data_IF_887022490016
#
_entry.id   IF_887022490016
#
_cell.length_a   1.000
_cell.length_b   1.000
_cell.length_c   1.000
_cell.angle_alpha   90.00
_cell.angle_beta   90.00
_cell.angle_gamma   90.00
#
_symmetry.space_group_name_H-M   'P 1'
#
loop_
_entity.id
_entity.type
_entity.pdbx_description
1 polymer ?
#
# COMPACT_ATOMS: atom_id res chain seq x y z
N UNK A 1 -3.84 -15.27 13.43
CA UNK A 1 -4.03 -14.80 12.30
C UNK A 1 -4.44 -15.51 11.21
N UNK A 2 -5.13 -14.23 10.65
CA UNK A 2 -6.15 -15.32 8.96
C UNK A 2 -5.02 -15.75 8.02
N UNK A 3 -5.61 -16.73 7.64
CA UNK A 3 -5.06 -17.15 6.38
C UNK A 3 -3.58 -16.49 5.35
N UNK A 4 -4.31 -15.34 5.06
CA UNK A 4 -3.56 -14.20 4.49
C UNK A 4 -2.48 -13.40 4.90
N UNK A 5 -2.80 -13.60 6.14
CA UNK A 5 -1.48 -13.07 7.28
C UNK A 5 -0.08 -14.05 7.25
N UNK A 6 -0.58 -15.34 7.13
CA UNK A 6 0.55 -16.01 7.02
C UNK A 6 1.44 -16.48 5.72
N UNK A 7 0.27 -16.30 4.77
CA UNK A 7 0.91 -16.34 3.13
C UNK A 7 1.53 -14.65 2.76
N UNK A 8 1.06 -13.87 3.44
CA UNK A 8 1.87 -12.31 3.60
C UNK A 8 3.52 -12.55 3.86
N UNK A 9 3.61 -13.21 5.43
CA UNK A 9 4.88 -13.06 5.89
C UNK A 9 5.57 -14.40 4.99
N UNK A 10 5.08 -15.08 4.48
CA UNK A 10 5.92 -16.20 3.62
C UNK A 10 6.14 -15.92 2.50
N UNK A 11 5.67 -15.07 1.87
CA UNK A 11 5.54 -14.31 0.57
C UNK A 11 6.88 -13.19 0.89
N UNK A 12 6.99 -12.01 1.81
CA UNK A 12 7.90 -11.70 2.60
C UNK A 12 9.24 -11.75 2.29
N UNK A 13 9.07 -13.31 3.17
CA UNK A 13 10.10 -14.59 3.36
C UNK A 13 10.90 -14.70 2.23
N UNK A 14 9.86 -15.11 1.03
CA UNK A 14 10.67 -15.53 -0.10
C UNK A 14 11.45 -14.57 -1.15
N UNK A 15 10.26 -13.22 -0.91
CA UNK A 15 11.16 -12.48 -1.98
C UNK A 15 12.41 -11.33 -1.19
N UNK A 16 12.53 -11.78 0.04
CA UNK A 16 13.67 -11.41 1.22
C UNK A 16 13.50 -9.53 1.49
N UNK A 17 11.59 -9.61 1.28
CA UNK A 17 11.57 -8.14 2.11
C UNK A 17 11.34 -8.37 3.93
N UNK A 18 11.14 -9.33 4.19
CA UNK A 18 11.69 -9.32 5.78
C UNK A 18 12.54 -10.70 5.20
N UNK A 19 13.86 -10.36 6.47
CA UNK A 19 15.22 -10.69 6.98
C UNK A 19 15.32 -10.68 8.34
N UNK A 20 15.85 -12.26 8.50
CA UNK A 20 15.84 -12.16 10.05
C UNK A 20 17.68 -12.46 10.51
N UNK A 21 18.03 -11.84 11.13
CA UNK A 21 19.51 -12.18 11.86
C UNK A 21 20.10 -10.25 12.18
N UNK A 22 20.74 -9.42 12.37
CA UNK A 22 21.53 -8.82 13.42
C UNK A 22 21.56 -7.22 12.17
N UNK A 23 20.31 -6.41 12.46
CA UNK A 23 20.49 -5.22 11.62
C UNK A 23 20.33 -3.80 12.47
N UNK A 24 21.55 -3.17 12.51
CA UNK A 24 21.45 -1.81 12.89
C UNK A 24 20.56 -0.66 12.29
N UNK A 25 19.31 -0.48 12.68
CA UNK A 25 18.20 0.77 12.35
C UNK A 25 18.79 2.17 12.34
N UNK A 26 17.82 3.07 11.78
CA UNK A 26 18.68 4.31 11.53
C UNK A 26 18.14 5.21 13.21
N UNK A 27 17.61 4.29 14.04
CA UNK A 27 17.60 4.90 15.86
C UNK A 27 19.01 4.53 16.29
N UNK A 28 19.63 3.74 15.68
CA UNK A 28 20.91 2.85 16.64
C UNK A 28 20.63 1.23 17.29
N UNK A 29 19.31 1.52 17.14
CA UNK A 29 18.94 0.18 17.79
C UNK A 29 19.33 -1.64 16.92
N UNK A 30 19.45 -2.57 17.69
CA UNK A 30 20.06 -3.39 17.10
C UNK A 30 18.77 -4.43 16.87
N UNK A 31 18.27 -5.17 16.39
CA UNK A 31 16.81 -5.47 15.52
C UNK A 31 17.16 -7.36 15.09
N UNK A 32 16.61 -8.01 15.57
CA UNK A 32 16.80 -8.97 15.03
C UNK A 32 15.73 -9.64 13.85
N UNK A 33 15.34 -8.38 13.25
CA UNK A 33 14.91 -8.88 11.77
C UNK A 33 15.00 -7.08 11.01
N UNK A 34 14.62 -7.11 10.04
CA UNK A 34 14.47 -5.97 9.02
C UNK A 34 13.73 -6.39 8.17
N UNK A 35 12.86 -5.38 7.34
CA UNK A 35 11.86 -5.18 6.79
C UNK A 35 12.05 -4.20 5.46
N UNK A 36 12.18 -3.85 4.59
CA UNK A 36 12.91 -3.45 2.99
C UNK A 36 11.17 -3.83 2.25
N UNK A 37 10.49 -2.97 2.14
CA UNK A 37 9.33 -2.24 1.31
C UNK A 37 9.88 -2.37 -0.21
N UNK A 38 11.18 -1.83 -0.52
CA UNK A 38 11.99 -1.90 -2.10
C UNK A 38 12.13 -2.96 -2.68
N UNK A 39 11.93 -4.17 -2.02
CA UNK A 39 11.86 -5.55 -2.29
C UNK A 39 10.79 -5.95 -3.58
N UNK A 40 9.94 -5.37 -3.35
CA UNK A 40 8.01 -5.85 -3.99
C UNK A 40 8.33 -4.28 -5.29
N UNK A 41 9.55 -5.08 -5.87
CA UNK A 41 9.79 -4.58 -7.19
C UNK A 41 9.14 -4.98 -8.76
N UNK A 42 8.88 -6.20 -8.48
CA UNK A 42 8.27 -7.19 -9.94
C UNK A 42 7.01 -6.87 -10.36
N UNK A 43 6.55 -7.32 -11.11
CA UNK A 43 5.22 -7.17 -11.29
C UNK A 43 4.18 -8.15 -10.73
N UNK A 44 4.86 -9.45 -10.54
CA UNK A 44 3.97 -10.17 -9.47
C UNK A 44 3.94 -9.74 -8.20
N UNK A 45 5.02 -9.24 -7.93
CA UNK A 45 5.29 -8.86 -6.30
C UNK A 45 3.93 -7.84 -5.71
N UNK A 46 3.98 -6.73 -6.90
CA UNK A 46 2.58 -5.55 -7.15
C UNK A 46 1.61 -6.43 -7.13
N UNK A 47 1.28 -7.33 -7.88
CA UNK A 47 0.10 -8.15 -7.78
C UNK A 47 -0.59 -8.58 -6.79
N UNK A 48 0.54 -9.41 -5.95
CA UNK A 48 0.47 -10.17 -4.64
C UNK A 48 0.10 -9.25 -3.61
N UNK A 49 1.08 -8.50 -3.28
CA UNK A 49 1.09 -7.08 -3.15
C UNK A 49 -0.90 -6.60 -2.75
N UNK A 50 -1.64 -6.20 -4.15
CA UNK A 50 -2.37 -5.26 -4.13
C UNK A 50 -4.20 -6.23 -3.33
N UNK A 51 -3.22 -7.98 -3.70
CA UNK A 51 -4.67 -9.17 -3.42
C UNK A 51 -4.09 -8.72 -1.32
N UNK A 52 -3.07 -8.93 -1.14
CA UNK A 52 -3.08 -8.73 0.45
C UNK A 52 -3.39 -7.50 1.26
N UNK A 53 -3.50 -6.22 0.50
CA UNK A 53 -4.33 -5.46 0.78
C UNK A 53 -5.65 -5.16 0.75
N UNK A 54 -6.06 -6.12 -0.23
CA UNK A 54 -7.41 -6.34 -0.67
C UNK A 54 -7.97 -7.12 0.08
N UNK A 55 -7.34 -8.06 0.88
CA UNK A 55 -8.11 -9.56 1.25
C UNK A 55 -8.12 -8.49 3.11
N UNK A 56 -7.03 -7.75 3.21
CA UNK A 56 -7.15 -7.04 4.46
C UNK A 56 -8.33 -6.18 4.84
N UNK A 57 -8.68 -5.31 3.36
CA UNK A 57 -9.55 -4.51 3.66
C UNK A 57 -11.10 -5.40 3.86
N UNK A 58 -11.06 -6.16 2.99
CA UNK A 58 -12.60 -6.74 3.12
C UNK A 58 -12.51 -7.34 4.44
N UNK A 59 -11.62 -7.92 4.91
CA UNK A 59 -11.78 -8.97 6.55
C UNK A 59 -11.81 -7.65 7.69
N UNK A 60 -11.32 -6.45 7.01
CA UNK A 60 -11.86 -5.60 8.23
C UNK A 60 -13.10 -4.97 8.33
N UNK A 61 -14.42 -5.33 7.45
CA UNK A 61 -15.33 -4.47 7.46
C UNK A 61 -15.72 -3.22 7.14
N UNK A 62 -14.42 -2.44 6.84
CA UNK A 62 -14.15 -0.76 7.03
C UNK A 62 -14.98 -0.53 5.84
N UNK A 63 -16.17 0.55 6.06
CA UNK A 63 -16.59 0.93 4.08
C UNK A 63 -15.88 2.42 4.17
N UNK A 64 -15.71 2.89 3.06
CA UNK A 64 -15.18 3.71 2.27
C UNK A 64 -15.38 3.81 0.82
N UNK A 65 -15.53 5.02 0.08
CA UNK A 65 -16.02 5.57 -1.06
C UNK A 65 -14.66 5.83 -2.09
N UNK A 66 -13.66 6.17 -1.30
CA UNK A 66 -12.34 6.14 -2.41
C UNK A 66 -11.50 5.97 -1.65
N UNK A 67 -10.13 5.28 -2.09
CA UNK A 67 -9.14 4.58 -1.59
C UNK A 67 -8.21 5.90 -2.45
N UNK A 68 -7.14 5.94 -1.15
CA UNK A 68 -6.37 6.48 -1.62
C UNK A 68 -5.19 6.71 -0.78
N UNK A 69 -3.92 6.79 -2.16
CA UNK A 69 -2.24 6.22 -2.30
C UNK A 69 -1.51 7.78 -1.97
N UNK A 70 -1.10 8.28 -0.94
CA UNK A 70 -0.06 9.25 -1.16
C UNK A 70 1.23 9.01 -1.65
N UNK A 71 1.72 9.72 -2.38
CA UNK A 71 2.99 10.03 -3.48
C UNK A 71 4.20 10.29 -2.39
N UNK A 72 5.21 9.08 -3.17
CA UNK A 72 4.92 8.12 -4.06
C UNK A 72 4.98 6.78 -4.28
N UNK A 73 4.77 6.26 -2.92
CA UNK A 73 4.61 5.02 -2.85
C UNK A 73 3.47 4.39 -2.38
N UNK A 74 2.66 5.18 -2.16
CA UNK A 74 0.96 4.65 -2.22
C UNK A 74 0.39 5.22 -3.41
N UNK A 75 1.13 6.02 -4.32
CA UNK A 75 0.35 5.58 -5.97
C UNK A 75 0.35 3.79 -6.47
N UNK A 76 1.09 3.01 -6.56
CA UNK A 76 1.02 1.89 -7.18
C UNK A 76 0.53 1.11 -5.92
N UNK A 77 0.36 1.19 -4.66
CA UNK A 77 -0.56 0.66 -3.66
C UNK A 77 -2.02 0.66 -4.20
N UNK A 78 -2.19 2.12 -3.93
CA UNK A 78 -3.92 2.14 -4.20
C UNK A 78 -4.17 1.58 -5.57
N UNK A 79 -3.37 1.67 -6.74
CA UNK A 79 -3.51 1.09 -7.73
C UNK A 79 -3.57 -0.63 -8.28
N UNK A 80 -2.87 -0.70 -7.79
CA UNK A 80 -3.16 -2.46 -7.32
C UNK A 80 -3.94 -3.21 -6.49
N UNK A 81 -3.80 -2.33 -5.39
CA UNK A 81 -5.11 -2.60 -4.37
C UNK A 81 -6.75 -2.67 -4.70
N UNK A 82 -6.65 -1.78 -5.89
CA UNK A 82 -8.30 -0.76 -6.48
C UNK A 82 -8.47 -2.05 -7.54
N UNK A 83 -7.59 -2.78 -8.24
CA UNK A 83 -7.27 -3.76 -9.18
C UNK A 83 -7.94 -5.15 -8.46
N UNK A 84 -6.94 -5.36 -7.21
CA UNK A 84 -7.55 -6.56 -6.32
C UNK A 84 -8.83 -7.22 -6.21
N UNK A 85 -9.29 -5.71 -5.30
CA UNK A 85 -10.50 -5.27 -4.59
C UNK A 85 -11.58 -5.81 -5.84
N UNK A 86 -11.42 -5.16 -7.29
CA UNK A 86 -12.07 -5.48 -8.46
C UNK A 86 -12.34 -7.05 -8.73
N UNK A 87 -11.61 -7.32 -8.62
CA UNK A 87 -11.19 -8.45 -9.34
C UNK A 87 -10.95 -10.10 -8.60
N UNK A 88 -11.07 -10.28 -7.18
CA UNK A 88 -10.76 -10.91 -5.97
C UNK A 88 -12.29 -10.50 -4.79
N UNK A 89 -13.07 -9.40 -5.20
CA UNK A 89 -14.31 -9.00 -4.34
C UNK A 89 -15.51 -8.49 -5.42
N UNK A 90 -15.32 -8.26 -6.44
CA UNK A 90 -16.16 -7.60 -7.51
C UNK A 90 -16.76 -6.17 -6.64
N UNK A 91 -15.57 -5.58 -6.27
CA UNK A 91 -15.75 -3.96 -5.86
C UNK A 91 -14.97 -3.60 -6.64
N UNK A 92 -15.65 -2.62 -7.13
CA UNK A 92 -15.14 -1.68 -7.89
C UNK A 92 -15.17 -0.45 -7.04
N UNK A 93 -13.98 -0.02 -6.30
CA UNK A 93 -13.20 0.96 -5.54
C UNK A 93 -13.17 2.29 -6.56
N UNK A 94 -13.32 3.69 -6.81
CA UNK A 94 -12.60 4.37 -7.27
C UNK A 94 -10.93 4.85 -6.33
N UNK A 95 -10.24 4.89 -6.93
CA UNK A 95 -8.75 5.45 -6.44
C UNK A 95 -8.40 6.96 -7.04
N UNK A 96 -7.22 7.53 -6.15
CA UNK A 96 -6.94 8.69 -6.30
C UNK A 96 -5.90 8.98 -5.42
N UNK A 97 -4.41 9.69 -5.97
CA UNK A 97 -3.38 10.17 -5.50
C UNK A 97 -3.27 11.58 -5.24
N UNK A 98 -2.11 12.12 -4.51
CA UNK A 98 -1.84 13.54 -4.99
C UNK A 98 -0.63 13.64 -5.76
N UNK A 99 -0.05 15.20 -5.87
CA UNK A 99 1.13 15.25 -6.47
C UNK A 99 1.85 15.98 -5.49
N UNK A 100 3.21 15.68 -5.42
CA UNK A 100 3.74 16.59 -4.25
C UNK A 100 4.02 18.26 -4.87
N UNK A 101 3.81 18.36 -6.26
CA UNK A 101 4.06 19.83 -6.43
C UNK A 101 2.48 19.67 -7.68
N UNK A 102 1.51 21.14 -7.26
CA UNK A 102 0.56 21.40 -7.69
C UNK A 102 1.07 21.45 -9.45
N UNK A 103 0.42 21.11 -10.48
CA UNK A 103 0.85 21.40 -11.96
C UNK A 103 0.17 23.20 -12.05
N UNK A 104 1.01 23.94 -12.82
CA UNK A 104 0.28 24.86 -12.99
C UNK A 104 -0.52 25.36 -13.91
N UNK A 105 -0.86 23.98 -15.19
CA UNK A 105 -1.47 24.01 -16.25
C UNK A 105 -2.46 22.59 -16.43
N UNK A 106 -3.46 22.82 -16.95
CA UNK A 106 -4.51 21.56 -17.44
C UNK A 106 -5.53 21.39 -16.52
N UNK A 107 -5.97 20.29 -15.78
CA UNK A 107 -6.66 20.35 -15.04
C UNK A 107 -6.78 20.66 -13.69
N UNK A 108 -5.55 21.27 -13.40
CA UNK A 108 -5.28 21.95 -11.99
C UNK A 108 -5.12 21.36 -11.02
N UNK A 109 -4.66 21.52 -10.04
CA UNK A 109 -4.63 20.49 -8.31
C UNK A 109 -3.91 20.00 -8.51
N UNK A 110 -3.72 19.20 -7.18
CA UNK A 110 -3.11 18.61 -6.57
C UNK A 110 -3.41 17.04 -6.63
N UNK A 111 -4.62 16.62 -6.78
CA UNK A 111 -5.44 15.32 -6.86
C UNK A 111 -5.42 14.80 -8.25
N UNK A 112 -4.80 13.29 -8.65
CA UNK A 112 -5.45 12.64 -9.80
C UNK A 112 -5.57 11.21 -9.32
N UNK A 113 -6.77 11.33 -10.08
CA UNK A 113 -7.93 9.97 -10.33
C UNK A 113 -9.46 10.76 -9.64
N UNK A 114 -10.05 10.28 -9.15
CA UNK A 114 -11.63 9.94 -8.64
C UNK A 114 -11.20 11.65 -7.57
N UNK A 115 -12.16 12.54 -7.27
CA UNK A 115 -12.00 13.65 -6.51
C UNK A 115 -12.35 12.96 -4.73
N UNK A 116 -11.92 13.66 -4.34
CA UNK A 116 -11.45 12.75 -2.72
C UNK A 116 -13.04 13.24 -2.09
N UNK A 117 -14.29 13.12 -2.40
CA UNK A 117 -15.33 13.01 -1.92
C UNK A 117 -15.78 11.49 -0.93
N UNK A 118 -16.50 12.13 0.47
CA UNK A 118 -17.03 11.09 1.32
C UNK A 118 -15.75 10.46 1.97
N UNK A 119 -15.49 9.15 2.66
CA UNK A 119 -15.11 8.35 3.37
C UNK A 119 -13.75 8.06 2.91
N UNK A 120 -12.34 8.76 2.91
CA UNK A 120 -11.23 8.33 2.43
C UNK A 120 -10.25 6.91 3.21
N UNK A 121 -10.07 6.13 2.66
CA UNK A 121 -9.11 4.96 3.13
C UNK A 121 -7.79 5.33 2.59
N UNK A 122 -6.80 5.39 3.16
CA UNK A 122 -5.52 5.65 3.04
C UNK A 122 -5.07 4.48 3.16
N UNK A 123 -3.96 4.37 1.74
CA UNK A 123 -3.05 3.34 1.77
C UNK A 123 -1.70 3.82 1.85
N UNK A 124 -1.02 3.01 2.05
CA UNK A 124 1.00 3.54 2.61
C UNK A 124 1.48 1.84 2.71
N UNK A 125 3.10 2.40 2.75
CA UNK A 125 4.18 1.29 2.88
C UNK A 125 4.09 0.56 4.29
N UNK A 126 4.26 1.84 4.96
CA UNK A 126 5.43 1.81 6.40
C UNK A 126 5.20 2.94 6.99
N UNK A 127 4.13 2.99 8.64
CA UNK A 127 4.40 4.22 9.36
C UNK A 127 4.94 4.47 9.89
N UNK A 128 6.56 5.17 9.89
CA UNK A 128 7.55 4.66 10.99
C UNK A 128 7.12 6.10 12.18
N UNK A 129 7.01 8.03 11.57
CA UNK A 129 7.60 8.58 12.41
C UNK A 129 5.97 9.57 12.01
N UNK A 130 5.15 9.14 11.09
CA UNK A 130 3.81 9.67 10.57
C UNK A 130 3.63 10.83 9.72
N UNK A 131 4.80 10.95 9.41
CA UNK A 131 5.29 12.54 8.43
C UNK A 131 5.51 11.58 7.25
N UNK A 132 3.77 11.91 6.52
CA UNK A 132 3.63 11.57 5.15
C UNK A 132 4.36 13.08 3.99
#
# INVERSE_FOLDING_TARGET
MEQYQNDFVDFMLEIGALKFGEFTLKSGRVSPYFFNAGQFNQGNHLSRLGQFYAQAIEASGIKFDVLFGPAYKGIPLAAATAIALNDSFNRSVPYSFNRKEAKDHGEGGNIVGHPLEGDILIIDDVITAGTA
#
